data_IF_740869165261
#
_entry.id   IF_740869165261
#
_cell.length_a   1.000
_cell.length_b   1.000
_cell.length_c   1.000
_cell.angle_alpha   90.00
_cell.angle_beta   90.00
_cell.angle_gamma   90.00
#
_symmetry.space_group_name_H-M   'P 1'
#
loop_
_entity.id
_entity.type
_entity.pdbx_description
1 polymer ?
#
# COMPACT_ATOMS: atom_id res chain seq x y z
N UNK A 1 19.93 3.19 11.48
CA UNK A 1 19.50 3.25 9.54
C UNK A 1 19.33 1.67 9.35
N UNK A 2 20.30 1.18 9.04
CA UNK A 2 19.60 -0.39 8.34
C UNK A 2 19.12 -1.66 8.75
N UNK A 3 17.91 -1.26 9.92
CA UNK A 3 17.00 -2.26 10.58
C UNK A 3 15.86 -1.10 10.11
N UNK A 4 15.60 0.27 9.74
CA UNK A 4 14.95 0.71 9.28
C UNK A 4 14.57 1.03 7.81
N UNK A 5 15.54 1.01 7.11
CA UNK A 5 15.44 0.39 5.46
C UNK A 5 15.11 -1.09 5.24
N UNK A 6 15.24 -1.79 5.97
CA UNK A 6 15.08 -3.20 5.64
C UNK A 6 13.28 -3.07 6.15
N UNK A 7 12.75 -2.94 7.44
CA UNK A 7 11.81 -2.79 7.68
C UNK A 7 10.66 -2.16 6.52
N UNK A 8 11.62 -1.03 6.36
CA UNK A 8 10.58 -0.03 5.13
C UNK A 8 10.62 -0.58 3.34
N UNK A 9 11.86 -1.61 3.33
CA UNK A 9 11.61 -2.45 2.17
C UNK A 9 10.77 -3.49 2.14
N UNK A 10 10.81 -3.89 3.26
CA UNK A 10 9.69 -5.36 3.55
C UNK A 10 8.00 -4.91 3.39
N UNK A 11 7.97 -3.91 3.94
CA UNK A 11 6.77 -3.18 4.00
C UNK A 11 6.06 -2.95 2.70
N UNK A 12 7.19 -2.11 1.62
CA UNK A 12 6.69 -1.94 0.02
C UNK A 12 6.43 -3.41 -0.52
N UNK A 13 7.23 -3.97 -0.02
CA UNK A 13 7.31 -5.50 -0.81
C UNK A 13 5.93 -6.07 -0.94
N UNK A 14 5.20 -6.35 0.82
CA UNK A 14 4.23 -6.62 0.83
C UNK A 14 2.61 -6.13 0.64
N UNK A 15 3.35 -4.48 0.07
CA UNK A 15 2.11 -3.85 -0.59
C UNK A 15 1.77 -4.66 -1.62
N UNK A 16 3.08 -4.40 -2.86
CA UNK A 16 3.23 -4.73 -4.12
C UNK A 16 2.86 -6.37 -4.26
N UNK A 17 3.45 -7.23 -3.55
CA UNK A 17 3.46 -8.53 -3.87
C UNK A 17 1.71 -8.99 -3.26
N UNK A 18 1.14 -8.46 -2.41
CA UNK A 18 0.17 -9.30 -1.72
C UNK A 18 -0.94 -8.04 -1.40
N UNK A 19 -0.97 -6.98 -1.52
CA UNK A 19 -1.68 -6.16 -0.71
C UNK A 19 -2.97 -5.76 -1.92
N UNK A 20 -2.17 -4.81 -2.90
CA UNK A 20 -2.57 -4.38 -3.87
C UNK A 20 -3.28 -5.56 -4.95
N UNK A 21 -2.69 -5.95 -5.42
CA UNK A 21 -3.90 -7.43 -5.88
C UNK A 21 -4.86 -8.05 -5.88
N UNK A 22 -4.52 -8.15 -4.36
CA UNK A 22 -5.83 -8.52 -3.64
C UNK A 22 -7.10 -7.73 -3.41
N UNK A 23 -6.73 -6.21 -3.21
CA UNK A 23 -7.66 -4.83 -3.21
C UNK A 23 -8.32 -4.81 -4.12
N UNK A 24 -7.58 -5.05 -5.26
CA UNK A 24 -8.22 -4.42 -6.85
C UNK A 24 -9.37 -6.29 -7.38
N UNK A 25 -8.37 -7.36 -6.69
CA UNK A 25 -10.21 -8.33 -7.28
C UNK A 25 -10.80 -8.20 -6.32
N UNK A 26 -10.57 -8.05 -5.36
CA UNK A 26 -11.96 -7.79 -4.31
C UNK A 26 -12.74 -6.45 -4.88
N UNK A 27 -12.39 -5.68 -5.05
CA UNK A 27 -13.02 -4.53 -6.02
C UNK A 27 -13.92 -5.05 -6.78
N UNK A 28 -13.28 -5.63 -7.97
CA UNK A 28 -13.77 -6.13 -9.11
C UNK A 28 -15.42 -6.83 -9.14
N UNK A 29 -14.84 -7.49 -7.70
CA UNK A 29 -16.19 -8.64 -7.73
C UNK A 29 -17.21 -7.85 -6.85
N UNK A 30 -16.62 -6.91 -6.15
CA UNK A 30 -17.81 -5.90 -5.44
C UNK A 30 -18.52 -5.39 -6.66
N UNK A 31 -17.84 -4.65 -7.74
CA UNK A 31 -18.33 -4.01 -8.57
C UNK A 31 -19.38 -5.08 -9.62
N UNK A 32 -18.84 -5.71 -9.92
CA UNK A 32 -20.00 -6.75 -10.78
C UNK A 32 -21.08 -6.95 -9.84
N UNK A 33 -20.75 -7.45 -8.63
CA UNK A 33 -22.38 -7.48 -7.64
C UNK A 33 -23.35 -6.45 -7.55
N UNK A 34 -22.49 -4.91 -7.39
CA UNK A 34 -23.24 -4.01 -7.70
C UNK A 34 -24.04 -3.54 -8.93
N UNK A 35 -23.29 -3.65 -10.25
CA UNK A 35 -23.95 -4.35 -11.62
C UNK A 35 -24.64 -4.81 -11.67
N UNK A 36 -25.11 -5.86 -10.96
CA UNK A 36 -26.09 -7.31 -10.89
C UNK A 36 -27.33 -6.74 -9.82
N UNK A 37 -27.11 -5.60 -9.51
CA UNK A 37 -28.19 -5.52 -7.79
C UNK A 37 -28.22 -6.54 -7.01
N UNK A 38 -27.23 -6.99 -6.64
CA UNK A 38 -27.06 -7.68 -5.41
C UNK A 38 -26.48 -7.54 -4.28
N UNK A 39 -25.84 -6.01 -4.32
CA UNK A 39 -25.31 -5.25 -3.83
C UNK A 39 -26.19 -3.63 -3.24
N UNK A 40 -26.04 -2.97 -2.68
CA UNK A 40 -26.56 -1.20 -2.73
C UNK A 40 -24.57 -0.45 -2.91
N UNK A 41 -25.69 0.45 -3.73
CA UNK A 41 -24.36 1.85 -3.71
C UNK A 41 -23.45 1.98 -2.58
N UNK A 42 -24.12 2.48 -0.83
CA UNK A 42 -23.16 2.29 -0.01
C UNK A 42 -22.60 1.75 0.41
N UNK A 43 -22.28 0.11 -0.39
CA UNK A 43 -21.45 -0.96 0.18
C UNK A 43 -20.55 -0.87 -0.96
N UNK A 44 -20.99 -0.30 -2.01
CA UNK A 44 -19.65 0.13 -3.19
C UNK A 44 -19.01 1.33 -2.78
N UNK A 45 -19.39 2.06 -2.07
CA UNK A 45 -18.64 3.69 -1.91
C UNK A 45 -17.89 3.04 -0.72
N UNK A 46 -18.02 2.27 0.42
CA UNK A 46 -17.18 1.67 1.78
C UNK A 46 -15.94 0.88 1.18
N UNK A 47 -16.21 -0.23 -0.03
CA UNK A 47 -15.13 -0.78 -0.62
C UNK A 47 -14.46 -0.05 -1.66
N UNK A 48 -14.83 1.16 -2.24
CA UNK A 48 -14.09 2.12 -2.84
C UNK A 48 -12.80 3.55 -1.70
N UNK A 49 -13.38 3.69 -0.68
CA UNK A 49 -12.61 3.97 0.27
C UNK A 49 -11.43 3.30 0.60
N UNK A 50 -11.94 2.07 0.81
CA UNK A 50 -11.06 0.97 1.64
C UNK A 50 -9.73 0.71 0.69
N UNK A 51 -10.66 1.05 -1.19
CA UNK A 51 -9.05 0.74 -1.77
C UNK A 51 -8.39 2.12 -1.81
N UNK A 52 -8.97 3.14 -1.32
CA UNK A 52 -7.66 4.49 -1.82
C UNK A 52 -7.56 4.73 -0.69
N UNK A 53 -8.03 4.27 1.08
CA UNK A 53 -7.35 4.24 1.96
C UNK A 53 -5.54 3.34 1.98
N UNK A 54 -5.92 1.97 1.22
CA UNK A 54 -4.76 0.84 1.16
C UNK A 54 -3.76 1.82 -0.30
N UNK A 55 -4.10 2.54 -1.16
CA UNK A 55 -3.14 2.92 -2.10
C UNK A 55 -2.67 4.13 -1.34
N UNK A 56 -3.35 5.23 -0.30
CA UNK A 56 -2.72 6.14 0.21
C UNK A 56 -1.46 5.37 0.99
N UNK A 57 -1.79 4.40 1.89
CA UNK A 57 -0.56 3.72 2.62
C UNK A 57 0.66 3.15 1.83
N UNK A 58 0.24 2.63 0.48
CA UNK A 58 1.48 1.99 -0.24
C UNK A 58 2.17 3.52 -0.23
N UNK A 59 1.67 4.75 -0.58
CA UNK A 59 2.48 5.83 -1.32
C UNK A 59 3.19 6.30 0.24
N UNK A 60 2.78 6.49 1.42
CA UNK A 60 3.23 6.60 2.61
C UNK A 60 3.96 5.68 2.90
N UNK A 61 4.19 4.24 2.46
CA UNK A 61 5.45 3.23 2.75
C UNK A 61 6.21 3.47 1.76
N UNK A 62 5.98 4.00 0.63
CA UNK A 62 7.18 4.62 -0.70
C UNK A 62 8.04 5.60 0.18
N UNK A 63 7.30 6.56 0.67
CA UNK A 63 7.76 7.58 1.31
C UNK A 63 8.70 7.28 2.47
N UNK A 64 8.39 6.55 3.03
CA UNK A 64 9.24 5.95 4.55
C UNK A 64 10.20 5.36 3.81
N UNK A 65 10.32 4.17 3.31
CA UNK A 65 10.99 3.87 2.41
C UNK A 65 12.43 4.74 1.70
N UNK A 66 12.26 5.72 0.87
CA UNK A 66 13.23 6.83 0.44
C UNK A 66 13.54 7.06 1.44
N UNK A 67 12.68 7.96 2.68
CA UNK A 67 13.52 8.81 3.38
C UNK A 67 14.60 7.77 4.34
N UNK A 68 14.11 6.35 4.32
CA UNK A 68 15.28 4.96 5.06
C UNK A 68 16.71 5.07 3.79
N UNK A 69 16.34 5.01 2.75
CA UNK A 69 17.30 4.78 1.97
C UNK A 69 18.41 6.05 2.28
N UNK A 70 17.94 7.24 1.78
CA UNK A 70 18.72 8.42 2.55
C UNK A 70 19.29 8.28 3.45
N UNK A 71 18.84 8.24 4.57
CA UNK A 71 19.32 8.17 6.29
C UNK A 71 20.41 6.88 6.24
N UNK A 72 20.06 6.07 5.65
CA UNK A 72 21.37 4.82 5.56
C UNK A 72 22.29 5.62 4.88
N UNK A 73 22.55 6.04 3.76
CA UNK A 73 23.60 6.54 2.72
C UNK A 73 24.13 7.46 3.59
N UNK A 74 23.50 8.49 4.10
CA UNK A 74 24.05 9.18 5.14
C UNK A 74 24.95 8.71 6.32
N UNK A 75 24.11 7.90 7.10
CA UNK A 75 25.22 7.18 8.23
C UNK A 75 26.33 6.47 7.84
N UNK A 76 26.39 6.00 6.28
CA UNK A 76 26.92 5.09 5.78
C UNK A 76 28.41 6.33 5.53
N UNK A 77 27.96 7.44 4.88
CA UNK A 77 28.90 8.69 4.46
C UNK A 77 29.71 9.44 5.64
N UNK A 78 28.77 9.28 6.67
CA UNK A 78 29.87 9.97 7.55
C UNK A 78 30.20 9.16 8.41
N UNK A 79 30.43 7.68 8.39
CA UNK A 79 31.36 7.11 9.16
C UNK A 79 32.38 6.61 8.12
N UNK A 80 32.71 7.61 7.36
CA UNK A 80 33.57 7.15 6.48
C UNK A 80 34.93 7.84 6.51
#
# INVERSE_FOLDING_TARGET
AFQAYEAARQSVEVFEAEVLERIEENFRFIEDAYREGKIGLLQLIVVQDDLIVAQLSYVNSLGQYREAEVNLAQAVGESS
#
